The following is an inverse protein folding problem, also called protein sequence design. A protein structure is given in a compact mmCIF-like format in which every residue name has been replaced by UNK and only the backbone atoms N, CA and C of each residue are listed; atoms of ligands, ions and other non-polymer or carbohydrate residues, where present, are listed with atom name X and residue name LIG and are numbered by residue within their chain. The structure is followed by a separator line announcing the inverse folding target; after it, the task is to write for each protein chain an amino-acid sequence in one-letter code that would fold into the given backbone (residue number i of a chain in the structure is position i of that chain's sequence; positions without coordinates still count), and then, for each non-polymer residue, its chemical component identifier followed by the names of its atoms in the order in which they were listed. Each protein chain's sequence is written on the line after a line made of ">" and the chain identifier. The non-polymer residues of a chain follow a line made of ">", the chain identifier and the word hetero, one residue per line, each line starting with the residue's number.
data_IF_707500204845
#
_entry.id   IF_707500204845
#
_cell.length_a   1.000
_cell.length_b   1.000
_cell.length_c   1.000
_cell.angle_alpha   90.00
_cell.angle_beta   90.00
_cell.angle_gamma   90.00
#
_symmetry.space_group_name_H-M   'P 1'
#
loop_
_entity.id
_entity.type
_entity.pdbx_description
1 polymer ?
#
# COMPACT_ATOMS: atom_id res chain seq x y z
N UNK A 1 2.65 22.84 -13.21
CA UNK A 1 1.61 23.26 -12.68
C UNK A 1 1.65 23.31 -11.19
N UNK A 2 1.56 23.89 -10.50
CA UNK A 2 1.33 24.41 -9.58
C UNK A 2 -0.04 24.14 -8.57
N UNK A 3 0.40 22.90 -8.46
CA UNK A 3 -0.67 22.84 -6.66
C UNK A 3 0.33 23.95 -5.71
N UNK A 4 -0.90 24.95 -5.34
CA UNK A 4 -0.02 26.02 -4.47
C UNK A 4 0.35 25.14 -3.17
N UNK A 5 1.78 25.46 -2.80
CA UNK A 5 2.26 24.75 -1.86
C UNK A 5 1.08 24.61 -0.56
N UNK A 6 0.13 26.15 -0.32
CA UNK A 6 -0.88 26.19 0.76
C UNK A 6 -1.45 24.85 0.70
N UNK A 7 -2.05 24.22 -0.55
CA UNK A 7 -2.80 23.29 -0.72
C UNK A 7 -2.94 22.21 0.08
N UNK A 8 -1.38 21.95 -0.50
CA UNK A 8 -0.72 20.33 0.23
C UNK A 8 -0.41 20.79 1.67
N UNK A 9 -0.34 21.22 1.76
CA UNK A 9 -0.22 21.84 3.38
C UNK A 9 -1.39 21.42 4.73
N UNK A 10 -2.91 22.17 3.88
CA UNK A 10 -4.29 21.83 4.24
C UNK A 10 -4.29 20.34 4.57
N UNK A 11 -3.77 20.14 3.22
CA UNK A 11 -4.28 18.50 3.17
C UNK A 11 -3.66 17.76 4.16
N UNK A 12 -2.26 17.87 4.74
CA UNK A 12 -1.62 17.17 5.59
C UNK A 12 -1.97 17.80 6.79
N UNK A 13 -2.84 19.16 6.85
CA UNK A 13 -3.08 19.53 8.18
C UNK A 13 -4.51 18.40 8.99
N UNK A 14 -5.49 18.44 7.48
CA UNK A 14 -6.59 17.77 7.41
C UNK A 14 -6.20 16.51 8.11
N UNK A 15 -5.47 15.42 7.39
CA UNK A 15 -5.01 14.60 7.51
C UNK A 15 -4.41 13.23 8.89
N UNK A 16 -3.79 14.80 9.19
CA UNK A 16 -2.65 14.33 10.74
C UNK A 16 -3.82 15.39 11.80
N UNK A 17 -4.33 16.34 11.72
CA UNK A 17 -4.99 16.88 12.96
C UNK A 17 -6.66 16.73 12.70
N UNK A 18 -7.22 17.00 11.57
CA UNK A 18 -8.66 17.53 11.92
C UNK A 18 -9.35 15.78 11.62
N UNK A 19 -9.18 15.03 10.30
CA UNK A 19 -9.33 13.71 10.86
C UNK A 19 -9.25 13.01 11.95
N UNK A 20 -8.10 13.19 12.46
CA UNK A 20 -8.11 12.42 13.89
C UNK A 20 -8.73 13.06 15.26
N UNK A 21 -9.41 14.46 15.00
CA UNK A 21 -10.67 15.29 15.56
C UNK A 21 -11.76 14.33 15.48
N UNK A 22 -11.96 14.86 14.00
CA UNK A 22 -13.61 13.64 13.72
C UNK A 22 -13.45 12.33 14.03
N UNK A 23 -12.01 11.49 13.85
CA UNK A 23 -12.24 10.13 14.31
C UNK A 23 -11.82 9.73 15.64
N UNK A 24 -11.46 10.71 16.38
CA UNK A 24 -11.68 10.57 18.26
C UNK A 24 -12.50 9.68 18.44
N UNK A 25 -12.09 8.36 19.38
CA UNK A 25 -13.05 7.61 20.19
C UNK A 25 -14.21 6.94 19.25
N UNK A 26 -13.62 6.59 17.95
CA UNK A 26 -14.44 6.46 16.52
C UNK A 26 -14.58 4.83 16.98
N UNK A 27 -14.40 3.55 17.83
CA UNK A 27 -14.12 2.72 18.08
C UNK A 27 -15.47 2.09 18.94
N UNK A 28 -15.64 3.53 20.10
CA UNK A 28 -16.67 3.55 20.41
C UNK A 28 -17.79 3.93 19.95
N UNK A 29 -18.31 4.94 19.67
CA UNK A 29 -19.77 5.84 19.43
C UNK A 29 -20.04 5.45 17.74
N UNK A 30 -18.97 4.98 17.29
CA UNK A 30 -19.55 4.49 15.19
C UNK A 30 -20.46 3.33 15.08
N UNK A 31 -21.41 3.16 15.04
CA UNK A 31 -22.16 2.55 14.27
C UNK A 31 -22.68 1.73 12.99
N UNK A 32 -22.32 2.56 12.08
CA UNK A 32 -22.27 2.11 10.63
C UNK A 32 -23.75 2.96 10.64
N UNK A 33 -24.63 3.77 11.17
CA UNK A 33 -25.50 4.24 10.83
C UNK A 33 -26.07 5.69 9.78
N UNK A 34 -26.78 5.23 8.89
CA UNK A 34 -27.49 6.21 8.01
C UNK A 34 -26.68 7.84 8.69
N UNK A 35 -27.60 8.12 9.48
CA UNK A 35 -27.50 9.53 10.39
C UNK A 35 -26.15 9.87 10.49
N UNK A 36 -25.50 8.81 10.95
CA UNK A 36 -24.13 8.69 11.67
C UNK A 36 -23.00 9.30 10.51
N UNK A 37 -23.00 8.56 9.24
CA UNK A 37 -22.44 8.32 8.45
C UNK A 37 -22.78 10.24 7.32
N UNK A 38 -23.90 10.45 7.47
CA UNK A 38 -24.54 11.77 7.08
C UNK A 38 -23.65 12.92 8.03
N UNK A 39 -23.17 12.46 8.80
CA UNK A 39 -22.97 13.87 9.91
C UNK A 39 -21.33 13.94 9.63
N UNK A 40 -20.45 12.41 9.55
CA UNK A 40 -19.19 12.47 9.40
C UNK A 40 -18.82 13.14 7.88
N UNK A 41 -19.75 12.86 7.16
CA UNK A 41 -19.44 13.72 5.48
C UNK A 41 -19.78 14.85 5.74
N UNK A 42 -20.63 15.16 6.28
CA UNK A 42 -20.98 17.12 6.76
C UNK A 42 -19.72 17.51 7.01
N UNK A 43 -19.47 17.12 8.35
CA UNK A 43 -18.06 17.24 9.20
C UNK A 43 -16.78 17.78 8.12
N UNK A 44 -16.86 16.11 7.23
CA UNK A 44 -15.36 16.11 6.71
C UNK A 44 -15.30 16.79 5.33
N UNK A 45 -16.75 16.86 5.24
CA UNK A 45 -16.89 18.76 3.89
C UNK A 45 -16.15 19.85 4.03
N UNK A 46 -16.43 20.10 5.20
CA UNK A 46 -15.63 21.67 5.32
C UNK A 46 -14.43 21.76 5.65
N UNK A 47 -13.80 20.76 5.77
CA UNK A 47 -12.22 20.46 5.12
C UNK A 47 -12.19 20.32 4.23
N UNK A 48 -12.68 19.57 3.15
CA UNK A 48 -12.51 19.24 1.34
C UNK A 48 -12.89 20.66 0.79
N UNK A 49 -13.80 21.96 1.53
CA UNK A 49 -13.62 22.70 0.70
C UNK A 49 -12.71 23.72 1.07
N UNK A 50 -11.99 23.59 2.13
CA UNK A 50 -10.91 24.10 2.70
C UNK A 50 -9.65 24.03 1.68
N UNK A 51 -9.96 22.98 1.65
CA UNK A 51 -8.08 22.26 0.87
C UNK A 51 -8.50 22.87 -0.85
N UNK A 52 -9.93 22.11 -1.68
CA UNK A 52 -10.29 22.55 -2.95
C UNK A 52 -10.71 23.66 -2.70
N UNK A 53 -10.84 24.90 -2.23
CA UNK A 53 -11.21 26.15 -2.80
C UNK A 53 -13.13 25.88 -3.64
N UNK A 54 -13.23 24.54 -3.94
CA UNK A 54 -14.88 24.90 -4.45
C UNK A 54 -15.77 25.08 -3.79
N UNK A 55 -16.52 25.74 -4.78
CA UNK A 55 -17.92 26.56 -4.31
C UNK A 55 -18.99 25.48 -2.87
N UNK A 56 -19.43 26.13 -2.04
CA UNK A 56 -20.11 24.91 -1.07
C UNK A 56 -21.50 24.34 -1.50
N UNK A 57 -21.59 24.80 -2.85
CA UNK A 57 -22.82 23.55 -3.83
C UNK A 57 -22.24 22.69 -4.79
N UNK A 58 -20.67 22.71 -4.57
CA UNK A 58 -19.88 21.23 -4.92
C UNK A 58 -20.57 19.79 -4.32
N UNK A 59 -20.52 18.62 -4.87
CA UNK A 59 -21.12 17.60 -4.05
C UNK A 59 -19.78 16.88 -2.86
N UNK A 60 -20.27 16.09 -2.32
CA UNK A 60 -18.71 16.01 -0.95
C UNK A 60 -18.09 14.65 -1.81
N UNK A 61 -18.28 14.10 -2.55
CA UNK A 61 -17.85 13.03 -3.47
C UNK A 61 -16.76 13.56 -4.36
N UNK A 62 -17.34 14.56 -5.40
CA UNK A 62 -16.47 14.96 -6.01
C UNK A 62 -15.67 16.37 -5.09
N UNK A 63 -15.72 16.49 -4.06
CA UNK A 63 -14.56 16.97 -3.26
C UNK A 63 -13.40 16.40 -3.00
N UNK A 64 -13.97 15.20 -2.24
CA UNK A 64 -12.95 13.84 -2.19
C UNK A 64 -12.17 13.37 -3.17
N UNK A 65 -12.55 13.03 -4.50
CA UNK A 65 -11.88 13.02 -5.39
C UNK A 65 -10.78 13.80 -5.83
N UNK A 66 -11.12 15.50 -5.83
CA UNK A 66 -10.29 16.63 -6.19
C UNK A 66 -9.36 16.50 -5.10
N UNK A 67 -10.05 16.35 -3.87
CA UNK A 67 -8.67 16.46 -3.01
C UNK A 67 -7.77 15.80 -2.11
N UNK A 68 -8.25 14.22 -2.91
CA UNK A 68 -7.18 12.55 -2.50
C UNK A 68 -7.67 12.25 -1.45
N UNK A 69 -8.77 12.73 -0.80
CA UNK A 69 -9.29 12.01 0.60
C UNK A 69 -10.81 10.97 0.44
N UNK A 70 -9.67 9.96 1.33
CA UNK A 70 -11.33 8.90 0.82
C UNK A 70 -12.72 9.47 1.84
N UNK A 71 -13.54 9.03 1.69
CA UNK A 71 -14.81 8.73 2.28
C UNK A 71 -14.49 8.42 4.05
N UNK A 72 -14.86 9.30 5.30
CA UNK A 72 -14.20 9.61 5.75
C UNK A 72 -15.10 8.32 7.11
N UNK A 73 -16.25 8.27 6.71
CA UNK A 73 -16.96 7.01 7.23
C UNK A 73 -16.93 5.74 6.82
N UNK A 74 -16.04 5.14 5.36
CA UNK A 74 -15.52 4.36 5.23
C UNK A 74 -14.23 3.87 6.13
N UNK A 75 -13.75 5.24 6.10
CA UNK A 75 -12.09 4.83 6.66
C UNK A 75 -12.38 4.72 8.64
N UNK A 76 -13.73 5.12 8.91
CA UNK A 76 -14.11 4.96 10.09
C UNK A 76 -14.86 3.66 10.45
N UNK A 77 -15.29 3.49 9.79
CA UNK A 77 -15.31 1.81 9.75
C UNK A 77 -14.52 0.66 10.03
N UNK A 78 -13.62 0.76 8.68
CA UNK A 78 -12.51 0.02 8.70
C UNK A 78 -11.41 -0.01 9.47
N UNK A 79 -11.50 0.97 11.01
CA UNK A 79 -10.36 1.77 11.67
C UNK A 79 -10.95 0.78 12.62
N UNK A 80 -12.37 0.83 13.14
CA UNK A 80 -13.34 0.12 13.87
C UNK A 80 -13.21 -1.21 13.82
N UNK A 81 -13.05 -1.85 12.79
CA UNK A 81 -12.75 -3.34 12.26
C UNK A 81 -11.14 -3.53 12.76
N UNK A 82 -10.67 -3.18 12.85
CA UNK A 82 -9.15 -3.21 13.54
C UNK A 82 -8.78 -3.15 14.41
N UNK A 83 -9.77 -1.79 15.57
CA UNK A 83 -9.88 -1.93 17.04
C UNK A 83 -10.35 -2.99 17.49
N UNK A 84 -11.71 -3.68 16.82
CA UNK A 84 -11.79 -5.21 17.29
C UNK A 84 -11.15 -6.34 16.83
N UNK A 85 -10.67 -6.25 16.17
CA UNK A 85 -9.14 -7.68 15.79
C UNK A 85 -8.25 -7.60 16.93
N UNK A 86 -7.73 -5.91 17.37
CA UNK A 86 -6.83 -5.95 18.26
C UNK A 86 -7.10 -5.86 19.76
N UNK A 87 -8.18 -5.56 20.15
CA UNK A 87 -8.31 -5.11 21.56
C UNK A 87 -9.63 -5.98 22.13
N UNK A 88 -10.65 -6.37 21.20
CA UNK A 88 -12.19 -7.02 21.32
C UNK A 88 -11.92 -8.78 20.97
N UNK A 89 -10.95 -9.31 20.43
CA UNK A 89 -10.49 -10.23 20.19
C UNK A 89 -11.15 -10.77 19.06
N UNK A 90 -12.13 -9.79 18.15
CA UNK A 90 -12.89 -10.65 17.23
C UNK A 90 -12.51 -10.70 16.42
N UNK A 91 -12.45 -12.34 15.46
CA UNK A 91 -12.46 -12.40 13.83
C UNK A 91 -12.19 -10.72 12.93
N UNK A 92 -11.44 -10.86 12.08
CA UNK A 92 -11.52 -9.53 11.23
C UNK A 92 -11.62 -10.46 9.58
N UNK A 93 -12.76 -10.08 8.98
CA UNK A 93 -13.31 -10.84 7.46
C UNK A 93 -12.28 -9.54 6.61
N UNK A 94 -11.69 -9.72 5.63
CA UNK A 94 -10.81 -8.77 4.96
C UNK A 94 -10.69 -9.48 3.45
N UNK A 95 -10.77 -8.53 2.21
CA UNK A 95 -10.60 -9.67 1.29
C UNK A 95 -11.16 -10.90 1.38
N UNK A 96 -10.61 -11.83 0.86
CA UNK A 96 -10.91 -13.42 0.59
C UNK A 96 -10.28 -13.94 2.09
N UNK A 97 -9.86 -13.37 3.27
CA UNK A 97 -9.18 -13.95 4.26
C UNK A 97 -10.18 -13.79 5.55
N UNK A 98 -9.83 -14.33 6.72
CA UNK A 98 -10.36 -14.59 8.33
C UNK A 98 -9.76 -14.35 9.02
N UNK A 99 -9.07 -13.60 9.30
CA UNK A 99 -8.01 -13.17 10.04
C UNK A 99 -8.23 -13.44 11.91
N UNK A 100 -8.10 -14.49 12.24
CA UNK A 100 -8.00 -14.33 14.36
C UNK A 100 -7.24 -13.72 15.02
N UNK A 101 -7.57 -13.77 16.10
CA UNK A 101 -6.98 -12.34 16.95
C UNK A 101 -5.51 -12.92 17.55
N UNK A 102 -5.69 -14.59 17.51
CA UNK A 102 -4.29 -15.22 17.82
C UNK A 102 -3.47 -15.16 16.71
N UNK A 103 -3.37 -15.11 15.38
CA UNK A 103 -2.58 -14.56 14.03
C UNK A 103 -1.73 -13.51 14.99
N UNK A 104 -2.82 -12.11 15.01
CA UNK A 104 -2.19 -11.15 14.95
C UNK A 104 -0.41 -10.73 16.07
N UNK A 105 0.27 -10.44 15.78
CA UNK A 105 1.53 -10.07 16.31
C UNK A 105 1.42 -8.39 16.33
N UNK A 106 1.08 -7.96 17.41
CA UNK A 106 1.25 -6.13 17.79
C UNK A 106 2.12 -5.58 18.64
N UNK A 107 2.45 -6.34 19.66
CA UNK A 107 3.83 -6.05 20.54
C UNK A 107 4.42 -5.96 19.86
N UNK A 108 5.19 -4.35 20.46
CA UNK A 108 6.73 -4.15 20.40
C UNK A 108 7.54 -4.94 21.38
N UNK A 109 7.89 -5.76 21.42
CA UNK A 109 8.23 -6.55 22.88
C UNK A 109 9.74 -5.57 23.14
N UNK A 110 9.71 -5.02 24.40
CA UNK A 110 10.82 -4.25 25.10
C UNK A 110 11.84 -5.29 25.28
N UNK A 111 13.18 -5.51 24.40
CA UNK A 111 14.38 -6.37 24.85
C UNK A 111 15.03 -5.67 25.57
N UNK A 112 15.63 -5.98 26.78
CA UNK A 112 16.72 -5.54 26.97
C UNK A 112 18.10 -5.36 26.81
N UNK A 113 18.98 -4.40 27.01
CA UNK A 113 20.03 -4.32 26.50
C UNK A 113 21.11 -5.24 26.79
N UNK A 114 21.14 -6.33 27.51
CA UNK A 114 21.74 -7.21 27.55
C UNK A 114 21.80 -8.14 26.88
N UNK A 115 20.58 -8.30 26.16
CA UNK A 115 20.33 -10.04 25.45
C UNK A 115 20.20 -9.53 23.72
N UNK A 116 21.24 -7.94 23.67
CA UNK A 116 21.50 -8.13 22.36
C UNK A 116 22.52 -8.65 21.64
N UNK A 117 22.64 -9.52 21.08
CA UNK A 117 23.51 -10.61 20.54
C UNK A 117 23.77 -10.45 18.97
N UNK A 118 24.56 -10.22 18.53
CA UNK A 118 25.29 -10.00 17.02
C UNK A 118 25.79 -10.92 16.61
N UNK A 119 25.15 -11.86 15.73
CA UNK A 119 25.74 -13.18 14.82
C UNK A 119 26.80 -12.38 13.44
N UNK A 120 28.01 -12.34 13.07
CA UNK A 120 28.19 -12.56 12.42
C UNK A 120 28.33 -13.44 11.47
N UNK A 121 28.24 -13.16 10.03
CA UNK A 121 28.29 -13.85 8.70
C UNK A 121 29.76 -13.63 7.76
N UNK A 122 30.65 -14.65 7.06
CA UNK A 122 31.24 -14.83 6.42
C UNK A 122 30.74 -14.33 4.73
N UNK A 123 31.66 -13.97 3.51
CA UNK A 123 31.67 -14.12 2.29
C UNK A 123 31.97 -15.70 1.97
N UNK A 124 30.82 -16.35 1.02
CA UNK A 124 31.18 -17.37 0.85
C UNK A 124 32.29 -17.77 -0.32
N UNK A 125 33.32 -18.81 0.21
CA UNK A 125 34.09 -18.81 -1.05
C UNK A 125 33.95 -19.98 -1.39
N UNK A 126 34.64 -20.78 -2.79
CA UNK A 126 33.84 -21.79 -3.20
C UNK A 126 35.22 -23.08 -2.62
N UNK A 127 35.84 -22.81 -1.87
CA UNK A 127 36.52 -23.77 -0.77
C UNK A 127 36.37 -24.69 0.69
N UNK A 128 35.04 -24.58 0.96
CA UNK A 128 34.52 -24.55 1.97
C UNK A 128 34.39 -26.44 2.16
N UNK A 129 35.12 -27.29 2.89
CA UNK A 129 35.26 -28.69 3.08
C UNK A 129 34.33 -28.61 4.34
N UNK A 130 33.39 -29.98 3.78
CA UNK A 130 32.61 -30.44 5.28
C UNK A 130 30.86 -30.35 4.89
N UNK A 131 30.45 -29.98 5.91
CA UNK A 131 28.35 -30.06 5.32
C UNK A 131 28.42 -28.81 5.02
N UNK A 132 27.79 -28.80 3.62
CA UNK A 132 27.39 -27.53 2.97
C UNK A 132 25.68 -27.45 3.23
N UNK A 133 24.85 -26.16 4.02
CA UNK A 133 23.38 -26.36 3.84
C UNK A 133 23.42 -24.84 2.66
N UNK A 134 22.71 -25.11 1.60
CA UNK A 134 22.21 -24.01 1.01
C UNK A 134 20.70 -23.83 1.21
N UNK A 135 20.54 -22.46 1.62
CA UNK A 135 18.89 -22.10 1.97
C UNK A 135 18.87 -21.01 1.14
N UNK A 136 16.97 -20.88 0.60
CA UNK A 136 16.14 -20.55 -0.13
C UNK A 136 14.95 -19.96 0.54
N UNK A 137 14.60 -18.52 0.14
CA UNK A 137 13.15 -18.51 0.26
C UNK A 137 12.67 -17.98 -0.97
N UNK A 138 11.17 -18.32 -1.53
CA UNK A 138 11.02 -17.33 -2.14
C UNK A 138 9.19 -17.40 -2.32
N UNK A 139 8.63 -16.11 -3.15
CA UNK A 139 7.16 -15.68 -3.07
C UNK A 139 6.90 -15.82 -4.57
N UNK A 140 6.01 -16.80 -5.01
CA UNK A 140 5.33 -16.61 -6.36
C UNK A 140 3.80 -16.60 -6.54
N UNK A 141 2.97 -15.76 -7.21
CA UNK A 141 1.85 -15.54 -6.64
C UNK A 141 1.08 -15.38 -5.88
N UNK A 142 1.49 -14.62 -4.46
CA UNK A 142 0.98 -14.83 -3.43
C UNK A 142 1.17 -15.82 -2.66
N UNK A 143 1.77 -16.84 -3.05
CA UNK A 143 1.76 -18.38 -2.45
C UNK A 143 3.76 -18.15 -1.75
N UNK A 144 4.16 -18.68 -0.77
CA UNK A 144 5.33 -18.22 0.32
C UNK A 144 6.07 -19.85 0.48
N UNK A 145 7.32 -19.84 -0.06
CA UNK A 145 7.69 -20.92 -0.22
C UNK A 145 9.04 -20.63 0.75
N UNK A 146 9.79 -22.05 1.11
CA UNK A 146 11.55 -21.92 1.50
C UNK A 146 12.04 -23.47 1.55
N UNK A 147 13.22 -23.46 1.20
CA UNK A 147 13.69 -24.76 1.44
C UNK A 147 15.54 -24.67 1.78
N UNK A 148 16.06 -25.76 2.02
CA UNK A 148 17.15 -26.33 2.75
C UNK A 148 17.92 -26.98 1.43
N UNK A 149 19.20 -27.46 1.08
CA UNK A 149 19.42 -28.39 0.58
C UNK A 149 20.64 -28.80 1.37
N UNK A 150 20.97 -30.12 1.34
CA UNK A 150 22.24 -30.24 1.96
C UNK A 150 23.57 -31.07 0.83
N UNK A 151 24.74 -30.76 0.83
CA UNK A 151 25.73 -31.19 0.30
C UNK A 151 26.92 -31.85 1.10
N UNK A 152 27.10 -32.54 0.78
CA UNK A 152 28.62 -33.57 1.50
C UNK A 152 29.38 -33.59 0.18
N UNK A 153 30.86 -33.80 0.04
CA UNK A 153 31.69 -33.62 -0.90
C UNK A 153 31.16 -33.52 -2.39
N UNK A 154 30.37 -32.83 -2.56
CA UNK A 154 29.72 -32.36 -3.88
C UNK A 154 29.05 -33.04 -4.00
N UNK A 155 28.42 -33.71 -3.58
CA UNK A 155 26.84 -34.24 -3.74
C UNK A 155 25.60 -33.88 -2.51
N UNK A 156 24.37 -33.84 -3.59
CA UNK A 156 23.32 -33.93 -2.98
C UNK A 156 22.79 -35.18 -2.18
N UNK A 157 22.90 -34.89 -0.56
CA UNK A 157 22.58 -35.90 0.08
C UNK A 157 21.22 -35.75 1.07
N UNK A 158 20.02 -34.55 1.03
CA UNK A 158 19.41 -34.44 1.29
C UNK A 158 19.35 -33.01 1.32
N UNK A 159 17.57 -32.39 0.69
CA UNK A 159 16.82 -31.42 0.61
C UNK A 159 15.53 -31.38 1.77
N UNK A 160 15.08 -30.38 1.69
CA UNK A 160 13.24 -30.20 2.51
C UNK A 160 12.89 -28.63 1.83
N UNK A 161 11.94 -28.84 1.50
CA UNK A 161 11.37 -27.91 1.21
C UNK A 161 9.88 -27.54 2.08
N UNK A 162 9.12 -26.14 2.08
CA UNK A 162 7.88 -26.11 3.20
C UNK A 162 7.08 -24.89 2.51
N UNK A 163 6.17 -24.94 2.83
CA UNK A 163 4.95 -24.03 2.30
C UNK A 163 4.59 -22.88 3.47
N UNK A 164 4.88 -21.64 3.24
CA UNK A 164 4.42 -20.74 4.44
C UNK A 164 3.18 -20.46 4.50
N UNK A 165 2.38 -19.56 4.83
CA UNK A 165 1.52 -18.68 5.34
C UNK A 165 1.48 -17.76 3.59
N UNK A 166 0.38 -17.42 3.17
CA UNK A 166 0.52 -16.67 2.39
C UNK A 166 0.89 -15.10 2.52
N UNK A 167 0.72 -15.16 3.68
CA UNK A 167 0.49 -13.39 4.03
C UNK A 167 2.60 -13.59 4.54
N UNK A 168 2.99 -14.33 4.43
CA UNK A 168 4.23 -14.45 4.78
C UNK A 168 4.97 -13.71 3.91
N UNK A 169 6.46 -12.63 4.15
CA UNK A 169 7.68 -12.25 3.47
C UNK A 169 8.45 -13.68 3.09
N UNK A 170 9.00 -12.76 1.31
CA UNK A 170 10.16 -13.35 1.30
C UNK A 170 11.01 -13.40 2.48
N UNK A 171 11.53 -12.40 2.97
CA UNK A 171 12.45 -12.44 5.18
C UNK A 171 11.94 -13.35 5.42
N UNK A 172 10.87 -13.52 5.98
CA UNK A 172 10.49 -14.48 6.78
C UNK A 172 10.46 -16.05 5.96
N UNK A 173 10.52 -16.00 5.25
CA UNK A 173 10.93 -17.74 4.37
C UNK A 173 12.25 -17.82 4.19
N UNK A 174 12.81 -16.98 3.86
CA UNK A 174 14.56 -16.70 4.37
C UNK A 174 15.07 -17.23 5.53
N UNK A 175 14.54 -16.82 6.30
CA UNK A 175 14.99 -16.82 7.61
C UNK A 175 14.20 -18.09 8.42
N UNK A 176 13.09 -18.43 8.15
CA UNK A 176 12.40 -19.92 8.26
C UNK A 176 13.81 -21.08 7.39
N UNK A 177 13.85 -20.40 6.39
CA UNK A 177 14.70 -21.64 5.79
C UNK A 177 16.19 -22.38 6.17
N UNK A 178 16.57 -20.87 6.91
CA UNK A 178 18.03 -21.37 7.99
C UNK A 178 17.43 -21.83 8.80
N UNK A 179 16.32 -21.23 9.93
CA UNK A 179 16.03 -21.99 10.71
C UNK A 179 15.57 -23.62 10.87
N UNK A 180 15.25 -23.81 9.61
CA UNK A 180 14.92 -25.55 9.82
C UNK A 180 16.07 -26.18 9.07
N UNK A 181 16.85 -25.68 8.19
CA UNK A 181 18.44 -26.07 8.38
C UNK A 181 18.96 -26.16 9.24
N UNK A 182 18.78 -25.59 10.55
CA UNK A 182 19.76 -25.51 11.98
C UNK A 182 18.58 -26.41 12.75
N UNK A 183 17.37 -26.40 12.62
CA UNK A 183 16.63 -27.88 12.98
C UNK A 183 17.39 -29.28 12.42
N UNK A 184 17.52 -29.28 11.03
CA UNK A 184 18.11 -30.76 10.70
C UNK A 184 19.75 -30.84 11.09
N UNK A 185 20.38 -29.55 11.16
CA UNK A 185 21.76 -29.98 12.19
C UNK A 185 21.21 -30.46 13.66
N UNK A 186 20.58 -30.29 14.45
CA UNK A 186 19.80 -30.62 15.77
C UNK A 186 20.06 -31.91 15.60
N UNK A 187 18.71 -32.54 14.43
CA UNK A 187 18.47 -33.76 14.51
C UNK A 187 19.52 -34.56 14.55
N UNK A 188 20.47 -34.04 13.31
CA UNK A 188 21.22 -35.15 12.59
C UNK A 188 22.82 -35.22 13.85
N UNK A 189 22.58 -34.21 14.58
CA UNK A 189 24.12 -34.27 15.62
C UNK A 189 25.49 -34.12 14.87
N UNK A 190 24.82 -32.65 13.44
CA UNK A 190 25.89 -32.37 12.84
C UNK A 190 27.17 -31.36 13.45
N UNK A 191 28.42 -31.49 13.91
CA UNK A 191 29.22 -30.86 14.69
C UNK A 191 29.93 -29.92 13.92
N UNK A 192 29.64 -29.71 12.69
CA UNK A 192 30.22 -28.90 12.05
C UNK A 192 29.41 -28.96 10.25
N UNK A 193 28.99 -27.29 10.33
CA UNK A 193 28.12 -27.21 9.47
C UNK A 193 28.30 -25.82 8.64
N UNK A 194 28.00 -25.05 7.34
CA UNK A 194 28.73 -24.24 6.98
C UNK A 194 26.94 -23.73 5.93
N UNK A 195 25.86 -22.88 6.99
CA UNK A 195 25.00 -22.51 6.27
C UNK A 195 25.25 -21.21 4.94
N UNK A 196 24.82 -21.30 3.66
CA UNK A 196 25.08 -20.38 2.56
C UNK A 196 23.72 -20.33 2.69
N UNK A 197 23.58 -18.98 2.46
CA UNK A 197 22.32 -18.13 2.12
C UNK A 197 22.45 -16.87 1.28
N UNK A 198 21.55 -16.46 -0.03
CA UNK A 198 21.77 -15.45 -0.58
C UNK A 198 21.08 -14.03 -0.11
N UNK A 199 20.33 -14.29 0.68
CA UNK A 199 19.23 -13.74 1.99
C UNK A 199 20.06 -12.71 2.54
N UNK A 200 20.80 -11.86 1.92
CA UNK A 200 21.44 -10.70 2.21
C UNK A 200 20.67 -9.82 3.80
N UNK A 201 19.32 -9.78 3.50
CA UNK A 201 18.14 -9.08 4.56
C UNK A 201 18.48 -9.77 5.65
N UNK A 202 18.29 -11.41 5.66
CA UNK A 202 18.26 -11.94 7.31
C UNK A 202 19.70 -12.05 7.20
N UNK A 203 21.02 -11.94 6.72
CA UNK A 203 22.40 -11.68 7.46
C UNK A 203 22.66 -10.86 8.25
N UNK A 204 22.16 -9.76 7.48
CA UNK A 204 22.63 -7.96 8.33
C UNK A 204 21.72 -7.91 9.47
N UNK A 205 20.33 -8.57 9.25
CA UNK A 205 19.44 -8.61 10.61
C UNK A 205 20.11 -8.98 11.60
N UNK A 206 20.55 -10.80 11.38
CA UNK A 206 21.08 -11.46 12.49
C UNK A 206 22.37 -10.64 13.22
N UNK A 207 23.60 -10.10 12.36
CA UNK A 207 24.43 -8.74 12.84
C UNK A 207 24.20 -8.02 13.56
N UNK A 208 23.16 -7.49 13.00
CA UNK A 208 22.49 -5.97 13.89
C UNK A 208 22.08 -6.24 15.17
N UNK A 209 22.94 -5.78 16.22
CA UNK A 209 22.30 -6.44 17.77
C UNK A 209 21.33 -6.09 18.40
N UNK A 210 20.59 -4.47 17.21
CA UNK A 210 19.71 -3.86 17.65
C UNK A 210 18.20 -4.06 17.15
N UNK A 211 18.22 -5.52 16.54
CA UNK A 211 17.15 -5.53 15.75
C UNK A 211 16.29 -7.14 16.23
N UNK A 212 15.15 -6.51 17.25
CA UNK A 212 14.56 -7.33 18.36
C UNK A 212 13.38 -7.37 17.36
N UNK A 213 13.19 -7.88 16.36
CA UNK A 213 12.15 -8.57 15.05
C UNK A 213 11.99 -10.01 15.85
N UNK A 214 10.83 -10.74 16.66
CA UNK A 214 10.75 -11.94 17.13
C UNK A 214 11.33 -13.00 16.58
N UNK A 215 10.95 -13.13 15.54
CA UNK A 215 11.79 -13.83 14.15
C UNK A 215 13.31 -14.21 14.08
N UNK A 216 13.79 -13.45 14.31
CA UNK A 216 15.20 -12.73 14.26
C UNK A 216 15.96 -13.22 15.30
N UNK A 217 15.34 -12.45 16.24
CA UNK A 217 15.69 -13.06 17.98
C UNK A 217 15.72 -14.64 17.93
N UNK A 218 14.68 -14.65 17.52
CA UNK A 218 14.26 -16.70 18.27
C UNK A 218 15.53 -17.61 17.15
N UNK A 219 15.77 -17.10 15.70
CA UNK A 219 16.89 -17.50 14.85
C UNK A 219 18.64 -17.21 16.13
N UNK A 220 18.59 -16.01 16.30
CA UNK A 220 19.58 -15.86 16.88
C UNK A 220 19.83 -16.55 18.20
N UNK A 221 18.87 -16.91 18.92
CA UNK A 221 18.85 -17.96 20.62
C UNK A 221 19.29 -19.30 19.91
N UNK A 222 18.49 -19.70 18.62
CA UNK A 222 18.79 -20.88 18.11
C UNK A 222 20.25 -21.38 17.51
N UNK A 223 21.02 -20.37 17.21
CA UNK A 223 22.17 -20.30 16.48
C UNK A 223 23.31 -20.08 17.72
N UNK A 224 22.91 -19.38 18.31
CA UNK A 224 24.01 -19.59 19.92
C UNK A 224 23.82 -20.56 21.07
N UNK A 225 22.11 -21.41 20.90
CA UNK A 225 22.68 -23.27 21.72
C UNK A 225 22.37 -23.81 20.92
N UNK A 226 22.64 -23.57 19.42
CA UNK A 226 23.13 -25.17 19.04
C UNK A 226 24.40 -25.49 19.03
N UNK A 227 24.44 -27.10 18.96
CA UNK A 227 25.69 -27.72 19.78
C UNK A 227 26.45 -27.63 18.10
N UNK A 228 27.57 -27.42 18.46
CA UNK A 228 28.38 -27.82 17.19
C UNK A 228 29.11 -26.79 16.42
N UNK A 229 30.22 -26.28 15.37
CA UNK A 229 30.58 -25.27 14.95
C UNK A 229 29.61 -24.61 13.30
N UNK A 230 29.06 -23.98 13.33
CA UNK A 230 27.87 -23.17 12.90
C UNK A 230 28.44 -22.08 12.11
N UNK A 231 28.94 -22.00 10.66
CA UNK A 231 29.32 -21.15 10.17
C UNK A 231 27.94 -20.05 8.99
N UNK A 232 27.91 -19.34 9.09
CA UNK A 232 27.13 -18.26 8.07
C UNK A 232 27.77 -17.65 6.73
N UNK A 233 27.14 -17.94 5.93
CA UNK A 233 28.06 -17.49 4.39
C UNK A 233 27.17 -17.05 3.65
N UNK A 234 27.12 -15.50 3.56
CA UNK A 234 26.63 -14.93 2.16
C UNK A 234 27.02 -15.39 0.62
N UNK A 235 26.32 -16.00 -0.15
CA UNK A 235 26.57 -15.78 -1.56
C UNK A 235 25.56 -14.94 -2.47
N UNK A 236 26.25 -14.51 -3.09
CA UNK A 236 25.69 -13.62 -4.98
C UNK A 236 24.49 -14.65 -4.85
N UNK A 237 22.99 -14.60 -5.66
CA UNK A 237 22.47 -15.46 -5.79
C UNK A 237 22.87 -14.99 -7.50
N UNK A 238 21.87 -16.26 -8.00
CA UNK A 238 22.25 -16.75 -9.65
C UNK A 238 23.38 -16.42 -10.43
N UNK A 239 24.85 -17.02 -9.72
CA UNK A 239 25.97 -16.93 -10.29
C UNK A 239 26.42 -19.05 -10.21
N UNK A 240 25.53 -19.48 -10.56
CA UNK A 240 25.76 -20.40 -11.34
C UNK A 240 26.45 -21.89 -9.89
N UNK A 241 25.85 -21.58 -9.01
CA UNK A 241 26.27 -22.78 -7.95
C UNK A 241 24.74 -23.94 -7.71
N UNK A 242 25.28 -24.54 -8.02
CA UNK A 242 24.52 -25.93 -8.27
C UNK A 242 23.50 -25.93 -6.66
N UNK A 243 24.37 -25.76 -5.49
CA UNK A 243 23.63 -25.88 -4.21
C UNK A 243 22.25 -24.87 -4.05
N UNK A 244 22.85 -23.43 -4.39
CA UNK A 244 22.25 -22.20 -4.97
C UNK A 244 20.81 -22.60 -5.04
N UNK A 245 20.71 -22.85 -6.73
CA UNK A 245 20.26 -23.26 -7.61
C UNK A 245 19.39 -24.07 -7.89
N UNK A 246 19.38 -25.14 -6.65
CA UNK A 246 18.75 -26.18 -6.26
C UNK A 246 17.77 -25.76 -4.86
N UNK A 247 18.43 -25.20 -4.32
CA UNK A 247 17.45 -24.12 -2.93
C UNK A 247 16.47 -23.64 -3.52
N UNK A 248 16.95 -22.59 -4.44
CA UNK A 248 15.77 -21.48 -5.23
C UNK A 248 14.99 -22.60 -6.31
N UNK A 249 15.28 -23.44 -6.50
CA UNK A 249 14.50 -24.63 -7.27
C UNK A 249 13.27 -25.50 -6.64
N UNK A 250 14.02 -25.45 -5.43
CA UNK A 250 12.72 -26.03 -4.09
C UNK A 250 11.84 -24.91 -3.32
N UNK A 251 12.56 -24.06 -3.13
CA UNK A 251 11.92 -23.01 -2.67
C UNK A 251 10.81 -22.62 -3.82
N UNK A 252 11.25 -22.61 -4.85
CA UNK A 252 9.83 -22.23 -5.86
C UNK A 252 8.95 -23.84 -5.99
N UNK A 253 9.42 -24.33 -6.08
CA UNK A 253 8.35 -25.57 -6.05
C UNK A 253 7.50 -25.29 -4.60
N UNK A 254 8.12 -25.56 -3.51
CA UNK A 254 7.14 -25.66 -2.08
C UNK A 254 6.22 -24.42 -2.17
N UNK A 255 6.15 -23.07 -3.46
CA UNK A 255 4.98 -22.58 -3.15
C UNK A 255 3.85 -23.21 -3.62
N UNK A 256 4.00 -24.09 -4.61
CA UNK A 256 2.90 -24.37 -5.50
C UNK A 256 2.15 -25.33 -4.42
N UNK A 257 2.71 -25.69 -3.68
CA UNK A 257 2.31 -26.91 -2.70
C UNK A 257 0.67 -26.28 -2.15
N UNK A 258 -0.02 -26.96 -2.21
CA UNK A 258 -1.46 -27.00 -1.90
C UNK A 258 -1.72 -26.57 0.07
N UNK A 259 -1.19 -27.12 0.56
CA UNK A 259 -0.96 -26.77 2.26
C UNK A 259 -0.03 -26.36 2.68
N UNK A 260 -0.09 -25.14 3.52
CA UNK A 260 0.55 -24.68 4.74
C UNK A 260 1.40 -25.52 5.19
N UNK A 261 2.50 -25.69 5.33
CA UNK A 261 3.52 -26.66 6.25
C UNK A 261 3.24 -25.82 7.11
N UNK A 262 4.14 -24.64 7.73
CA UNK A 262 4.43 -23.66 8.51
C UNK A 262 3.42 -22.34 8.50
N UNK A 263 2.67 -22.68 10.01
CA UNK A 263 2.08 -21.39 9.66
C UNK A 263 2.49 -20.20 10.41
N UNK A 264 2.14 -18.68 10.11
CA UNK A 264 3.13 -17.64 10.70
C UNK A 264 2.24 -16.94 10.86
N UNK A 265 2.40 -15.69 11.97
CA UNK A 265 1.77 -14.40 12.57
C UNK A 265 1.62 -13.99 11.40
N UNK A 266 0.44 -12.83 11.76
CA UNK A 266 0.67 -11.94 10.52
C UNK A 266 0.88 -10.77 11.48
N UNK A 267 1.54 -10.08 10.56
CA UNK A 267 2.00 -8.14 11.17
C UNK A 267 0.96 -7.69 11.13
N UNK A 268 0.89 -6.60 11.81
CA UNK A 268 -0.04 -5.41 12.24
C UNK A 268 -0.52 -4.67 10.73
N UNK A 269 0.87 -4.76 9.70
CA UNK A 269 1.30 -3.68 9.17
C UNK A 269 0.27 -4.30 7.90
N UNK A 270 1.00 -5.37 7.74
CA UNK A 270 -0.24 -6.75 6.76
C UNK A 270 -1.89 -6.54 6.57
N UNK A 271 -2.34 -6.46 7.70
CA UNK A 271 -3.69 -6.41 8.00
C UNK A 271 -4.18 -4.58 7.45
N UNK A 272 -2.97 -3.79 8.31
CA UNK A 272 -3.31 -2.43 7.68
C UNK A 272 -3.78 -2.19 6.36
N UNK A 273 -2.35 -2.57 5.36
CA UNK A 273 -1.82 -2.54 3.92
C UNK A 273 -3.66 -3.50 3.39
N UNK A 274 -3.75 -4.35 3.71
CA UNK A 274 -5.67 -4.84 3.31
C UNK A 274 -6.59 -4.13 3.84
N UNK A 275 -6.48 -4.04 5.11
CA UNK A 275 -7.62 -2.62 5.09
C UNK A 275 -7.44 -1.32 4.27
N UNK A 276 -6.47 -0.63 3.93
CA UNK A 276 -6.19 0.53 3.15
C UNK A 276 -6.44 0.12 1.19
N UNK A 277 -6.43 -1.37 1.11
CA UNK A 277 -6.67 -1.65 -0.45
C UNK A 277 -8.56 -1.68 0.07
N UNK A 278 -8.99 -2.41 0.72
CA UNK A 278 -10.11 -2.25 0.57
C UNK A 278 -10.90 -1.04 0.80
N UNK A 279 -10.15 0.14 1.74
CA UNK A 279 -10.50 1.32 1.21
C UNK A 279 -10.82 1.95 0.02
N UNK A 280 -9.64 1.36 -0.41
CA UNK A 280 -9.84 2.41 -2.49
C UNK A 280 -10.82 1.53 -3.08
N UNK A 281 -11.08 0.38 -2.78
CA UNK A 281 -12.31 -0.53 -3.25
C UNK A 281 -13.51 -0.11 -3.34
N UNK A 282 -13.62 0.58 -2.06
CA UNK A 282 -14.91 0.81 -1.45
C UNK A 282 -15.33 2.33 -1.86
N UNK A 283 -14.22 3.15 -1.83
CA UNK A 283 -14.08 4.26 -2.59
C UNK A 283 -14.43 4.45 -4.24
N UNK A 284 -13.88 3.63 -4.89
CA UNK A 284 -13.79 3.42 -6.26
C UNK A 284 -15.58 3.36 -6.54
N UNK A 285 -15.67 2.12 -5.86
CA UNK A 285 -17.13 1.76 -5.94
C UNK A 285 -18.15 3.06 -5.62
N UNK A 286 -18.33 3.56 -4.16
CA UNK A 286 -19.41 4.59 -4.41
C UNK A 286 -18.91 5.48 -5.54
N UNK A 287 -17.72 6.18 -5.25
CA UNK A 287 -17.69 7.23 -6.56
C UNK A 287 -17.76 6.38 -8.20
N UNK A 288 -17.90 5.47 -8.30
CA UNK A 288 -18.43 4.95 -9.75
C UNK A 288 -20.28 5.06 -9.80
N UNK A 289 -21.17 4.58 -8.25
CA UNK A 289 -21.65 4.80 -8.27
C UNK A 289 -23.19 6.05 -8.11
N UNK A 290 -22.15 6.97 -7.64
CA UNK A 290 -22.58 8.24 -7.14
C UNK A 290 -23.38 8.74 -8.14
N UNK A 291 -24.41 9.29 -8.29
CA UNK A 291 -24.92 10.28 -9.29
C UNK A 291 -24.59 11.68 -9.63
N UNK A 292 -23.84 11.91 -8.28
CA UNK A 292 -23.48 13.29 -8.30
C UNK A 292 -22.23 13.72 -8.99
N UNK A 293 -21.40 14.62 -9.32
CA UNK A 293 -20.18 15.18 -10.06
C UNK A 293 -19.81 14.25 -11.20
N UNK A 294 -20.64 14.43 -12.36
CA UNK A 294 -20.36 13.22 -13.06
C UNK A 294 -19.54 13.51 -14.50
N UNK A 295 -20.11 15.12 -14.28
CA UNK A 295 -19.11 16.18 -15.12
C UNK A 295 -17.29 15.53 -14.56
N UNK A 296 -16.98 15.68 -13.59
CA UNK A 296 -15.53 15.46 -12.58
C UNK A 296 -15.63 13.48 -12.51
N UNK A 297 -16.45 13.06 -13.01
CA UNK A 297 -16.03 11.65 -13.27
C UNK A 297 -15.90 11.37 -14.60
N UNK A 298 -15.81 12.29 -15.43
CA UNK A 298 -16.02 12.06 -17.05
C UNK A 298 -14.11 12.46 -17.21
N UNK A 299 -13.53 13.48 -16.13
CA UNK A 299 -11.97 13.93 -15.89
C UNK A 299 -11.49 12.69 -15.26
N UNK A 300 -11.95 12.29 -13.87
CA UNK A 300 -11.14 11.51 -12.82
C UNK A 300 -12.01 10.66 -12.23
N UNK A 301 -11.83 9.48 -13.60
CA UNK A 301 -12.72 8.03 -13.17
C UNK A 301 -12.09 7.05 -12.01
N UNK A 302 -10.84 7.70 -11.54
CA UNK A 302 -9.90 6.72 -11.18
C UNK A 302 -9.53 7.83 -10.13
N UNK A 303 -10.33 7.22 -8.48
CA UNK A 303 -10.02 7.84 -7.24
C UNK A 303 -8.51 7.61 -6.85
N UNK A 304 -7.77 8.50 -6.16
CA UNK A 304 -6.48 8.38 -5.68
C UNK A 304 -5.79 9.26 -4.56
N UNK A 305 -5.27 8.82 -3.25
CA UNK A 305 -5.03 9.28 -2.40
C UNK A 305 -3.86 10.63 -2.56
N UNK A 306 -3.29 10.19 -3.97
CA UNK A 306 -1.82 11.23 -4.40
C UNK A 306 -2.74 12.99 -5.21
N UNK A 307 -4.25 12.45 -5.02
CA UNK A 307 -4.58 13.66 -5.84
C UNK A 307 -5.09 15.30 -5.10
N UNK A 308 -4.22 16.16 -5.47
CA UNK A 308 -4.67 17.50 -5.06
C UNK A 308 -4.45 18.66 -5.98
N UNK A 309 -5.82 18.74 -6.78
CA UNK A 309 -6.14 19.59 -7.61
C UNK A 309 -6.45 20.80 -7.69
N UNK A 310 -5.61 21.91 -8.22
CA UNK A 310 -6.33 22.84 -8.88
C UNK A 310 -6.04 24.08 -7.80
N UNK A 311 -6.81 25.66 -8.34
CA UNK A 311 -6.83 26.69 -7.34
C UNK A 311 -8.41 27.04 -7.25
N UNK A 312 -9.05 28.19 -7.06
CA UNK A 312 -10.02 28.36 -6.61
C UNK A 312 -11.03 28.49 -8.23
N UNK A 313 -9.69 28.89 -9.19
CA UNK A 313 -10.29 28.93 -10.39
C UNK A 313 -10.41 27.54 -11.66
N UNK A 314 -9.08 27.11 -11.47
CA UNK A 314 -9.20 25.78 -12.32
C UNK A 314 -10.43 24.45 -11.81
N UNK A 315 -10.73 24.77 -10.67
CA UNK A 315 -11.76 24.15 -9.81
C UNK A 315 -13.24 24.05 -9.65
N UNK A 316 -13.54 25.45 -10.42
CA UNK A 316 -14.93 25.82 -10.86
C UNK A 316 -14.69 25.60 -12.38
N UNK A 317 -13.84 25.54 -13.60
CA UNK A 317 -13.79 24.66 -14.62
C UNK A 317 -14.07 23.38 -14.84
N UNK A 318 -13.88 22.83 -13.81
CA UNK A 318 -13.64 20.97 -13.36
C UNK A 318 -14.95 20.75 -13.29
N UNK A 319 -15.17 21.20 -12.18
CA UNK A 319 -16.77 21.42 -11.60
C UNK A 319 -17.63 21.79 -12.73
N UNK A 320 -17.83 22.68 -13.89
CA UNK A 320 -18.78 23.66 -13.93
C UNK A 320 -19.47 24.41 -12.74
N UNK A 321 -18.94 24.87 -11.84
CA UNK A 321 -19.53 25.57 -10.81
C UNK A 321 -18.65 27.09 -10.82
N UNK A 322 -19.76 28.28 -10.37
CA UNK A 322 -18.86 29.98 -10.84
C UNK A 322 -19.81 30.61 -11.51
N UNK A 323 -18.79 31.34 -12.37
CA UNK A 323 -20.23 32.94 -13.04
C UNK A 323 -20.19 31.96 -14.73
N UNK A 324 -20.98 30.82 -14.53
CA UNK A 324 -21.20 30.00 -15.73
C UNK A 324 -22.95 30.04 -16.12
N UNK A 325 -23.43 30.26 -16.93
CA UNK A 325 -25.03 30.78 -16.93
C UNK A 325 -25.92 29.53 -16.74
N UNK A 326 -25.47 27.98 -16.87
CA UNK A 326 -25.80 26.89 -16.63
C UNK A 326 -25.83 26.50 -14.86
N UNK A 327 -24.75 27.05 -14.46
CA UNK A 327 -24.52 26.96 -12.78
C UNK A 327 -25.43 28.51 -11.98
N UNK A 328 -25.48 29.10 -12.72
CA UNK A 328 -26.38 30.60 -12.05
C UNK A 328 -27.47 30.19 -12.20
N UNK A 329 -28.36 29.49 -13.51
CA UNK A 329 -29.51 29.31 -13.93
C UNK A 329 -29.90 28.17 -12.36
N UNK A 330 -29.40 26.96 -12.59
CA UNK A 330 -29.58 26.28 -11.19
C UNK A 330 -29.12 26.94 -9.66
N UNK A 331 -28.87 28.07 -9.17
CA UNK A 331 -28.66 27.97 -8.21
C UNK A 331 -29.08 29.17 -7.90
N UNK A 332 -29.31 30.28 -8.49
CA UNK A 332 -30.09 31.12 -8.93
C UNK A 332 -30.72 32.08 -10.05
N UNK A 333 -31.30 31.16 -10.13
CA UNK A 333 -32.71 31.76 -11.12
C UNK A 333 -32.66 32.81 -12.23
N UNK A 334 -30.71 32.45 -12.75
CA UNK A 334 -30.88 33.45 -13.66
C UNK A 334 -30.87 32.69 -15.13
N UNK A 335 -30.50 33.03 -16.12
CA UNK A 335 -30.60 32.75 -17.54
C UNK A 335 -29.75 31.82 -17.79
N UNK A 336 -29.90 30.55 -18.75
CA UNK A 336 -28.61 29.70 -19.12
C UNK A 336 -28.23 30.25 -20.18
N UNK A 337 -28.80 30.93 -21.04
CA UNK A 337 -27.95 31.58 -22.27
C UNK A 337 -26.69 32.10 -22.27
N UNK A 338 -25.71 32.02 -22.93
CA UNK A 338 -24.56 32.66 -22.91
C UNK A 338 -25.17 34.30 -23.46
N UNK A 339 -24.21 34.98 -23.73
CA UNK A 339 -24.44 36.33 -24.25
C UNK A 339 -24.45 36.50 -26.07
N UNK A 340 -23.16 35.39 -25.98
CA UNK A 340 -22.91 34.72 -27.89
C UNK A 340 -24.41 34.83 -28.18
N UNK A 341 -25.81 34.26 -27.60
CA UNK A 341 -26.67 34.06 -28.23
C UNK A 341 -27.06 32.66 -28.14
N UNK A 342 -26.37 31.74 -28.20
CA UNK A 342 -26.16 30.56 -27.61
C UNK A 342 -27.36 30.20 -26.54
N UNK A 343 -28.07 28.70 -26.36
CA UNK A 343 -29.14 28.72 -25.72
C UNK A 343 -29.04 28.16 -24.30
N UNK A 344 -27.56 27.78 -23.93
CA UNK A 344 -27.16 27.15 -22.78
C UNK A 344 -25.30 27.20 -22.94
N UNK A 345 -24.74 28.41 -21.31
CA UNK A 345 -23.32 28.61 -21.29
C UNK A 345 -23.20 27.36 -20.33
N UNK A 346 -22.06 26.42 -21.01
CA UNK A 346 -21.75 25.42 -19.55
C UNK A 346 -19.97 25.55 -20.29
N UNK A 347 -19.22 24.70 -19.78
CA UNK A 347 -17.66 24.81 -19.96
C UNK A 347 -17.46 24.23 -21.04
N UNK A 348 -17.79 23.24 -22.04
CA UNK A 348 -18.00 22.72 -23.14
C UNK A 348 -17.67 24.06 -24.32
N UNK A 349 -19.02 24.60 -24.15
CA UNK A 349 -19.80 25.72 -25.08
C UNK A 349 -18.28 27.30 -24.37
N UNK A 350 -17.67 27.38 -23.34
CA UNK A 350 -17.01 28.38 -23.00
C UNK A 350 -15.60 28.22 -23.69
N UNK A 351 -15.46 26.59 -23.82
CA UNK A 351 -13.81 26.12 -23.66
C UNK A 351 -13.51 25.80 -25.60
N UNK A 352 -14.87 25.44 -26.61
CA UNK A 352 -14.57 24.92 -27.36
C UNK A 352 -15.29 25.75 -28.47
N UNK A 353 -16.46 26.46 -28.53
CA UNK A 353 -17.11 26.94 -29.06
C UNK A 353 -17.61 28.52 -29.24
N UNK A 354 -17.56 28.96 -27.95
CA UNK A 354 -18.17 30.50 -27.37
C UNK A 354 -17.70 30.93 -28.45
N UNK A 355 -17.89 32.47 -29.37
CA UNK A 355 -17.28 33.16 -30.23
C UNK A 355 -16.23 34.35 -29.53
N UNK A 356 -17.64 34.50 -28.50
CA UNK A 356 -16.89 35.70 -27.57
C UNK A 356 -15.40 35.36 -26.80
N UNK A 357 -15.01 34.09 -26.73
CA UNK A 357 -14.28 33.78 -26.04
C UNK A 357 -12.58 33.26 -27.05
N UNK A 358 -12.94 33.35 -28.28
CA UNK A 358 -12.38 32.66 -29.26
C UNK A 358 -10.71 33.48 -29.50
N UNK A 359 -10.76 34.93 -29.59
CA UNK A 359 -9.01 35.50 -29.09
C UNK A 359 -8.40 34.66 -28.39
N UNK A 360 -9.00 34.56 -27.04
CA UNK A 360 -8.47 34.11 -25.67
C UNK A 360 -7.97 32.59 -25.87
N UNK A 361 -8.62 32.20 -26.35
CA UNK A 361 -8.31 30.39 -27.00
C UNK A 361 -7.27 30.51 -27.75
N UNK A 362 -7.52 31.74 -28.91
CA UNK A 362 -6.39 31.20 -30.05
C UNK A 362 -5.21 31.19 -29.30
N UNK A 363 -4.92 32.42 -28.16
CA UNK A 363 -3.91 33.00 -27.68
C UNK A 363 -3.23 32.20 -26.50
N UNK A 364 -3.90 31.21 -25.82
CA UNK A 364 -3.95 30.42 -25.02
C UNK A 364 -3.72 29.23 -24.68
N UNK A 365 -4.11 28.57 -26.07
CA UNK A 365 -4.73 26.63 -26.58
C UNK A 365 -3.79 26.87 -27.59
N UNK A 366 -3.27 25.57 -27.69
CA UNK A 366 -3.03 24.98 -28.76
C UNK A 366 -3.83 24.88 -30.15
N UNK A 367 -3.32 25.40 -31.53
CA UNK A 367 -3.89 25.19 -32.37
C UNK A 367 -5.08 24.30 -33.17
N UNK A 368 -4.73 22.64 -32.55
CA UNK A 368 -5.40 21.92 -32.26
C UNK A 368 -6.26 21.78 -31.37
N UNK A 369 -6.67 22.85 -30.36
CA UNK A 369 -7.52 22.27 -29.24
C UNK A 369 -8.62 21.76 -29.47
N UNK A 370 -9.29 22.27 -30.10
CA UNK A 370 -10.98 21.88 -30.52
C UNK A 370 -10.79 20.20 -30.94
N UNK A 371 -9.81 19.36 -31.61
CA UNK A 371 -9.35 18.09 -31.21
C UNK A 371 -8.94 17.69 -29.59
N UNK A 372 -8.25 18.24 -28.67
CA UNK A 372 -7.55 17.55 -27.57
C UNK A 372 -8.57 17.97 -26.37
N UNK A 373 -8.80 16.50 -25.73
CA UNK A 373 -9.29 16.09 -24.74
C UNK A 373 -9.79 17.32 -23.38
N UNK A 374 -10.71 17.80 -22.76
CA UNK A 374 -10.53 18.58 -21.92
C UNK A 374 -9.68 18.20 -20.64
N UNK A 375 -9.61 17.17 -20.13
CA UNK A 375 -8.60 17.39 -19.59
C UNK A 375 -7.33 17.45 -19.65
N UNK A 376 -6.70 17.07 -20.83
CA UNK A 376 -5.40 17.87 -21.41
C UNK A 376 -5.00 18.82 -21.34
N UNK A 377 -6.39 19.94 -22.07
CA UNK A 377 -6.17 20.94 -21.95
C UNK A 377 -5.79 22.53 -20.63
N UNK A 378 -6.96 21.06 -19.17
CA UNK A 378 -6.71 21.72 -18.25
C UNK A 378 -5.52 21.36 -17.59
N UNK A 379 -4.63 20.46 -17.84
CA UNK A 379 -3.57 19.73 -17.22
C UNK A 379 -2.45 19.16 -17.78
N UNK A 380 -2.37 19.74 -18.98
CA UNK A 380 -0.82 19.42 -19.62
C UNK A 380 -0.38 21.20 -19.80
N UNK A 381 0.99 21.68 -19.72
CA UNK A 381 1.24 22.70 -19.93
C UNK A 381 0.80 21.99 -21.49
N UNK A 382 0.60 23.43 -22.14
CA UNK A 382 0.65 23.76 -23.43
C UNK A 382 1.22 23.78 -24.64
N UNK A 383 2.78 23.73 -24.00
CA UNK A 383 4.11 23.63 -24.79
C UNK A 383 4.59 22.00 -24.71
N UNK A 384 4.12 20.97 -24.47
CA UNK A 384 3.55 19.54 -25.05
C UNK A 384 2.72 19.23 -25.76
N UNK A 385 1.52 19.89 -26.24
CA UNK A 385 1.19 19.68 -27.08
C UNK A 385 1.38 20.24 -28.79
N UNK A 386 2.06 21.16 -29.03
CA UNK A 386 2.68 21.38 -30.31
C UNK A 386 3.96 20.74 -31.00
#
# INVERSE_FOLDING_TARGET
>A
MHTSTGTIIKKEIYLKVIDRIISYGHEIWYQDRVKQNLKLSKLQRSGLICITKCYRTVATDTLQVLAGIPPIDIKTALNKRLFHLKYEHKELHVQDMTIQPQELVFKKTLVPPWTKVSIPWNHYNMSLEGTLIFTDGSKMDNQVGGAFVVYYNNQEIHHSCFRLSNHASVYLAELTAISTALDYVADNNITQANIISDARSVLLALENPNNFEPHTVALKNKLINISGKIQLYWIKAHFGFAGNEKADEYAKQATTKQTIDISTSINIHVVKNMLKRELMVNWQHRWESSTKGRSVYTLFPKVSTKRVQGDFFLNQLITGHGTIAIYQQRFFGKTANCQCGHPMEDIHHIIYVCPLWDSIRKKFFPRNFQSVKLELLLFNNISKLA
#
